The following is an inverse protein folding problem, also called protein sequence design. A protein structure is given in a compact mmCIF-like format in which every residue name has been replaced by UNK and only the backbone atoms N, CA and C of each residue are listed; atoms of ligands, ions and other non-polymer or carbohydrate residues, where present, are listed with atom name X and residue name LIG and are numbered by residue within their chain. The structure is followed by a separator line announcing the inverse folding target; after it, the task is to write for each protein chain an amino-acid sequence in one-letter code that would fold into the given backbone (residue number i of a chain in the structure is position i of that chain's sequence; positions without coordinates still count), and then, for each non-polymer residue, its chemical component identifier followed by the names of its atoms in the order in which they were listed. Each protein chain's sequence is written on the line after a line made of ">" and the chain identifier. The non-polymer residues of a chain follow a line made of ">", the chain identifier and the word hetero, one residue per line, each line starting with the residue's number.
data_IF_751449772494
#
_entry.id   IF_751449772494
#
_cell.length_a   1.000
_cell.length_b   1.000
_cell.length_c   1.000
_cell.angle_alpha   90.00
_cell.angle_beta   90.00
_cell.angle_gamma   90.00
#
_symmetry.space_group_name_H-M   'P 1'
#
loop_
_entity.id
_entity.type
_entity.pdbx_description
1 polymer ?
#
# COMPACT_ATOMS: atom_id res chain seq x y z
N UNK A 1 -0.04 -22.88 8.83
CA UNK A 1 1.02 -22.42 7.38
C UNK A 1 0.70 -22.17 6.06
N UNK A 2 -0.79 -22.02 6.13
CA UNK A 2 -1.62 -20.97 4.33
C UNK A 2 -1.48 -19.67 5.21
N UNK A 3 -1.94 -19.23 6.57
CA UNK A 3 -2.19 -18.07 6.74
C UNK A 3 -0.40 -17.32 7.04
N UNK A 4 0.53 -17.98 7.58
CA UNK A 4 1.66 -17.43 7.49
C UNK A 4 2.43 -17.25 6.27
N UNK A 5 2.27 -18.15 4.98
CA UNK A 5 2.72 -17.67 3.66
C UNK A 5 1.73 -16.54 3.10
N UNK A 6 0.54 -16.27 3.35
CA UNK A 6 -0.23 -15.00 2.66
C UNK A 6 0.63 -13.79 3.36
N UNK A 7 0.45 -13.47 4.48
CA UNK A 7 1.37 -12.74 5.43
C UNK A 7 2.94 -12.36 5.29
N UNK A 8 3.35 -13.53 5.02
CA UNK A 8 4.63 -13.27 4.11
C UNK A 8 4.67 -12.79 2.71
N UNK A 9 3.53 -12.94 2.09
CA UNK A 9 3.78 -12.30 0.60
C UNK A 9 3.52 -10.98 0.58
N UNK A 10 2.36 -10.90 1.73
CA UNK A 10 2.35 -9.54 1.41
C UNK A 10 2.81 -8.27 2.02
N UNK A 11 4.13 -8.81 2.87
CA UNK A 11 4.96 -8.35 3.75
C UNK A 11 6.23 -7.93 2.40
N UNK A 12 5.87 -9.05 1.21
CA UNK A 12 7.19 -8.82 0.72
C UNK A 12 6.42 -7.86 -0.66
N UNK A 13 4.97 -8.02 -0.84
CA UNK A 13 4.29 -7.57 -2.29
C UNK A 13 4.68 -5.70 -1.41
N UNK A 14 4.38 -5.33 0.05
CA UNK A 14 4.40 -4.06 0.85
C UNK A 14 5.86 -3.83 0.88
N UNK A 15 7.23 -4.62 0.72
CA UNK A 15 8.52 -4.52 0.34
C UNK A 15 9.19 -3.45 -0.97
N UNK A 16 8.18 -4.10 -1.75
CA UNK A 16 8.39 -4.09 -3.22
C UNK A 16 7.79 -2.18 -3.58
N UNK A 17 6.82 -1.75 -2.86
CA UNK A 17 6.39 -0.30 -3.11
C UNK A 17 7.54 0.98 -3.13
N UNK A 18 7.67 2.00 -3.50
CA UNK A 18 8.36 2.85 -3.32
C UNK A 18 8.06 3.26 -1.86
N UNK A 19 9.07 3.77 -1.47
CA UNK A 19 8.84 4.37 0.32
C UNK A 19 7.76 5.09 0.74
N UNK A 20 7.45 6.31 0.22
CA UNK A 20 6.60 7.14 0.12
C UNK A 20 5.03 6.49 -0.14
N UNK A 21 5.29 5.58 -1.11
CA UNK A 21 3.78 4.88 -1.18
C UNK A 21 3.68 3.43 -0.11
N UNK A 22 4.80 3.55 0.35
CA UNK A 22 4.55 2.17 1.62
C UNK A 22 3.88 2.92 2.76
N UNK A 23 4.77 4.59 3.07
CA UNK A 23 4.45 4.91 4.54
C UNK A 23 3.09 5.20 4.03
N UNK A 24 2.23 5.77 2.76
CA UNK A 24 0.81 6.44 2.92
C UNK A 24 -0.09 4.90 2.98
N UNK A 25 0.64 3.98 2.70
CA UNK A 25 -0.60 2.25 2.67
C UNK A 25 -0.27 2.00 4.12
N UNK A 26 0.92 2.48 4.79
CA UNK A 26 0.92 2.17 6.26
C UNK A 26 -0.19 2.62 6.65
N UNK A 27 -0.44 3.90 6.95
CA UNK A 27 -1.08 5.02 7.21
C UNK A 27 -2.40 4.79 6.98
N UNK A 28 -3.03 4.39 5.78
CA UNK A 28 -4.50 3.76 5.67
C UNK A 28 -4.68 2.47 6.19
N UNK A 29 -3.52 1.74 6.48
CA UNK A 29 -3.97 0.38 7.23
C UNK A 29 -3.65 0.57 8.68
N UNK A 30 -3.75 1.58 9.69
CA UNK A 30 -4.08 2.47 10.96
C UNK A 30 -4.91 3.03 11.11
N UNK A 31 -5.98 2.85 9.44
CA UNK A 31 -6.88 3.79 9.76
C UNK A 31 -6.97 5.56 9.93
N UNK A 32 -5.21 6.00 9.26
CA UNK A 32 -6.10 7.06 9.57
C UNK A 32 -6.79 7.80 8.57
N UNK A 33 -7.15 8.85 8.52
CA UNK A 33 -8.09 9.79 7.62
C UNK A 33 -7.38 10.19 6.45
N UNK A 34 -7.74 10.52 5.57
CA UNK A 34 -6.89 11.00 4.45
C UNK A 34 -6.47 12.99 4.22
N UNK A 35 -7.32 13.66 4.93
CA UNK A 35 -7.32 14.83 5.67
C UNK A 35 -6.04 14.64 6.11
N UNK A 36 -5.39 14.10 7.53
CA UNK A 36 -4.19 13.55 8.51
C UNK A 36 -3.12 13.08 6.95
N UNK A 37 -3.44 11.98 6.39
CA UNK A 37 -2.71 11.73 5.58
C UNK A 37 -1.54 12.06 5.13
N UNK A 38 -2.95 13.38 4.29
CA UNK A 38 -2.33 14.46 2.87
C UNK A 38 -1.52 15.25 4.15
N UNK A 39 -2.30 15.66 4.74
CA UNK A 39 -1.41 17.05 6.37
C UNK A 39 0.23 16.32 6.53
N UNK A 40 0.12 15.10 6.71
CA UNK A 40 1.52 14.39 7.23
C UNK A 40 2.64 14.47 5.98
N UNK A 41 2.00 13.78 4.93
CA UNK A 41 2.92 13.54 3.76
C UNK A 41 3.08 14.89 2.71
N UNK A 42 2.61 16.40 3.18
CA UNK A 42 2.76 17.11 2.45
C UNK A 42 2.22 16.98 0.64
N UNK A 43 1.30 16.33 0.88
CA UNK A 43 0.32 16.43 -0.62
C UNK A 43 -1.22 16.35 -0.35
N UNK A 44 -1.60 17.05 -1.58
CA UNK A 44 -3.07 17.24 -1.39
C UNK A 44 -3.72 15.93 -1.67
N UNK A 45 -5.25 16.29 -1.12
CA UNK A 45 -5.49 15.17 -0.83
C UNK A 45 -6.40 14.52 -2.40
N UNK A 46 -6.39 14.89 -3.45
CA UNK A 46 -6.60 15.06 -4.72
C UNK A 46 -5.60 13.69 -5.35
N UNK A 47 -4.25 13.92 -5.00
CA UNK A 47 -3.10 13.31 -5.17
C UNK A 47 -3.25 12.20 -4.36
N UNK A 48 -2.96 12.66 -2.85
CA UNK A 48 -3.46 11.36 -2.31
C UNK A 48 -4.22 10.37 -2.78
N UNK A 49 -5.57 10.79 -2.84
CA UNK A 49 -6.54 9.28 -3.20
C UNK A 49 -6.03 8.98 -5.00
N UNK A 50 -5.59 9.54 -5.85
CA UNK A 50 -4.82 8.79 -6.96
C UNK A 50 -4.01 7.50 -6.46
N UNK A 51 -3.15 8.60 -5.20
CA UNK A 51 -1.68 8.14 -5.19
C UNK A 51 -2.43 6.46 -4.50
N UNK A 52 -3.36 6.92 -3.95
CA UNK A 52 -3.66 5.57 -3.05
C UNK A 52 -4.62 4.15 -3.99
N UNK A 53 -5.52 4.56 -5.08
CA UNK A 53 -5.47 4.06 -5.79
C UNK A 53 -4.70 2.86 -6.66
N UNK A 54 -3.15 3.69 -7.37
CA UNK A 54 -2.13 3.33 -7.86
C UNK A 54 -1.77 2.15 -6.90
N UNK A 55 -1.70 2.36 -5.78
CA UNK A 55 -0.66 1.78 -4.63
C UNK A 55 -1.16 0.47 -4.80
N UNK A 56 -2.93 0.77 -4.40
CA UNK A 56 -3.90 -0.51 -4.13
C UNK A 56 -3.43 -1.62 -5.68
N UNK A 57 -3.42 -0.76 -6.38
CA UNK A 57 -3.40 -1.70 -8.35
C UNK A 57 -2.11 -1.84 -8.13
N UNK A 58 -0.69 -1.02 -7.66
CA UNK A 58 0.10 -1.84 -7.77
C UNK A 58 0.81 -3.13 -6.68
N UNK A 59 -0.43 -2.85 -5.52
CA UNK A 59 -0.33 -4.47 -4.24
C UNK A 59 -1.01 -5.91 -5.27
N UNK A 60 -1.76 -5.49 -5.99
CA UNK A 60 -2.85 -6.10 -6.43
C UNK A 60 -1.99 -6.76 -8.04
N UNK A 61 -0.80 -5.87 -8.45
CA UNK A 61 -0.20 -6.22 -9.73
C UNK A 61 0.75 -7.27 -9.24
N UNK A 62 1.53 -7.09 -7.90
CA UNK A 62 2.56 -7.71 -7.53
C UNK A 62 2.49 -9.10 -6.60
N UNK A 63 1.00 -9.00 -6.10
CA UNK A 63 0.04 -10.10 -5.17
C UNK A 63 -0.48 -11.07 -6.54
N UNK A 64 -0.96 -10.73 -7.59
CA UNK A 64 -0.64 -11.51 -9.06
C UNK A 64 0.58 -12.09 -9.92
N UNK A 65 1.31 -11.43 -9.78
CA UNK A 65 2.67 -12.33 -9.99
C UNK A 65 3.39 -13.30 -9.20
N UNK A 66 3.01 -12.97 -7.79
CA UNK A 66 3.10 -13.95 -7.03
C UNK A 66 2.61 -15.44 -7.03
N UNK A 67 0.93 -15.38 -6.98
CA UNK A 67 0.36 -16.45 -7.21
C UNK A 67 0.62 -16.81 -8.66
N UNK A 68 0.62 -16.48 -9.77
CA UNK A 68 1.03 -17.05 -10.62
C UNK A 68 2.41 -17.89 -10.82
N UNK A 69 3.20 -17.97 -9.61
CA UNK A 69 4.19 -18.90 -9.79
C UNK A 69 3.96 -19.90 -8.49
#
# INVERSE_FOLDING_TARGET
>A
HQKEQEVQLLYKCVSQLAEADRLIITMVLENKSYPEIAAITDISENNLRVKIHRIKKQLTEIYNRYERF
#
